data_IF_242737227585
#
_entry.id   IF_242737227585
#
_cell.length_a   1.000
_cell.length_b   1.000
_cell.length_c   1.000
_cell.angle_alpha   90.00
_cell.angle_beta   90.00
_cell.angle_gamma   90.00
#
_symmetry.space_group_name_H-M   'P 1'
#
loop_
_entity.id
_entity.type
_entity.pdbx_description
1 polymer ?
#
# COMPACT_ATOMS: atom_id res chain seq x y z
N UNK A 1 35.55 -20.87 -21.88
CA UNK A 1 33.80 -20.29 -22.43
C UNK A 1 33.78 -19.23 -21.18
N UNK A 2 33.68 -18.03 -21.46
CA UNK A 2 33.87 -17.54 -20.31
C UNK A 2 32.03 -16.91 -19.74
N UNK A 3 31.50 -17.20 -18.53
CA UNK A 3 30.40 -16.72 -18.18
C UNK A 3 29.93 -15.35 -18.52
N UNK A 4 29.33 -14.76 -18.60
CA UNK A 4 28.52 -13.56 -19.25
C UNK A 4 28.07 -13.37 -17.78
N UNK A 5 28.65 -12.29 -17.27
CA UNK A 5 28.04 -11.61 -15.85
C UNK A 5 27.18 -11.02 -15.89
N UNK A 6 25.80 -10.95 -15.21
CA UNK A 6 24.48 -10.48 -15.24
C UNK A 6 25.05 -9.17 -15.49
N UNK A 7 24.73 -8.34 -16.53
CA UNK A 7 24.01 -6.74 -16.71
C UNK A 7 23.99 -5.57 -15.46
N UNK A 8 24.60 -5.16 -14.74
CA UNK A 8 24.07 -4.49 -13.39
C UNK A 8 22.96 -3.55 -14.32
N UNK A 9 21.26 -3.59 -14.95
CA UNK A 9 20.92 -2.57 -14.71
C UNK A 9 20.99 -1.81 -14.09
N UNK A 10 21.04 -0.38 -14.57
CA UNK A 10 21.36 0.93 -13.67
C UNK A 10 20.24 1.34 -12.67
N UNK A 11 20.20 1.11 -11.79
CA UNK A 11 18.58 1.48 -11.08
C UNK A 11 18.14 2.44 -11.50
N UNK A 12 16.74 2.63 -11.14
CA UNK A 12 16.18 4.21 -12.03
C UNK A 12 16.48 5.08 -10.76
N UNK A 13 16.59 5.87 -11.15
CA UNK A 13 16.07 7.47 -10.18
C UNK A 13 14.52 8.07 -10.08
N UNK A 14 14.25 8.64 -8.96
CA UNK A 14 13.20 9.21 -8.65
C UNK A 14 13.55 11.01 -9.06
N UNK A 15 12.64 11.81 -9.12
CA UNK A 15 13.01 13.09 -9.34
C UNK A 15 13.68 13.77 -8.20
N UNK A 16 13.73 12.72 -6.81
CA UNK A 16 14.17 13.76 -5.74
C UNK A 16 15.56 12.97 -5.00
N UNK A 17 16.46 12.13 -6.01
CA UNK A 17 17.13 11.21 -5.59
C UNK A 17 18.42 12.18 -5.01
N UNK A 18 19.02 13.39 -6.16
CA UNK A 18 19.73 14.30 -5.79
C UNK A 18 19.27 14.73 -4.16
N UNK A 19 18.10 15.16 -3.56
CA UNK A 19 17.77 15.54 -2.58
C UNK A 19 18.12 14.41 -1.79
N UNK A 20 17.62 13.27 -1.62
CA UNK A 20 17.71 11.76 -0.74
C UNK A 20 19.45 12.43 -0.48
N UNK A 21 20.43 12.40 -1.48
CA UNK A 21 21.74 11.83 -1.03
C UNK A 21 22.15 13.20 -0.22
N UNK A 22 22.22 14.85 -0.53
CA UNK A 22 21.68 15.52 -0.05
C UNK A 22 21.48 15.49 1.39
N UNK A 23 20.27 14.84 2.05
CA UNK A 23 19.77 15.05 3.19
C UNK A 23 21.10 13.66 4.08
N UNK A 24 21.44 12.90 3.40
CA UNK A 24 22.27 12.30 4.14
C UNK A 24 21.51 10.67 4.31
N UNK A 25 20.39 10.53 2.90
CA UNK A 25 20.04 9.07 2.67
C UNK A 25 20.67 7.75 2.86
N UNK A 26 20.67 6.75 3.50
CA UNK A 26 21.10 5.42 2.74
C UNK A 26 19.92 5.31 2.12
N UNK A 27 20.76 5.36 0.55
CA UNK A 27 20.07 4.28 -0.57
C UNK A 27 20.20 2.97 -0.88
N UNK A 28 19.05 2.36 -1.01
CA UNK A 28 18.93 0.95 -1.45
C UNK A 28 18.26 0.60 -2.76
N UNK A 29 18.47 -0.97 -3.29
CA UNK A 29 17.63 -1.27 -4.67
C UNK A 29 16.20 -1.47 -3.62
N UNK A 30 15.18 -1.22 -4.63
CA UNK A 30 14.30 -1.32 -4.46
C UNK A 30 13.03 -0.75 -5.60
N UNK A 31 12.26 -2.15 -6.14
CA UNK A 31 11.47 -2.51 -7.00
C UNK A 31 12.10 -0.94 -8.31
N UNK A 32 13.35 -1.93 -8.79
CA UNK A 32 13.99 -1.12 -9.78
C UNK A 32 14.64 0.10 -9.94
N UNK A 33 14.38 1.11 -8.44
CA UNK A 33 14.88 2.00 -8.21
C UNK A 33 16.51 2.00 -7.16
N UNK A 34 16.63 2.99 -7.32
CA UNK A 34 17.55 3.83 -5.81
C UNK A 34 16.26 4.32 -4.67
N UNK A 35 16.39 3.92 -3.97
CA UNK A 35 15.33 4.45 -2.95
C UNK A 35 15.87 4.40 -1.24
N UNK A 36 15.52 6.00 -0.70
CA UNK A 36 16.27 6.05 0.53
C UNK A 36 15.49 4.90 1.47
N UNK A 37 16.21 3.74 2.05
CA UNK A 37 15.47 3.35 3.45
C UNK A 37 15.18 3.93 4.66
N UNK A 38 16.40 4.85 4.44
CA UNK A 38 16.28 5.80 6.29
C UNK A 38 17.32 7.03 6.21
N UNK A 39 16.68 7.65 6.54
CA UNK A 39 17.92 9.41 7.04
C UNK A 39 19.03 9.08 7.95
N UNK A 40 19.82 9.94 8.54
CA UNK A 40 20.52 9.88 9.70
C UNK A 40 20.23 9.43 10.76
N UNK A 41 18.41 10.01 11.02
CA UNK A 41 17.60 9.96 12.42
C UNK A 41 17.27 8.45 12.55
N UNK A 42 17.21 7.56 11.20
CA UNK A 42 17.33 5.91 11.16
C UNK A 42 15.76 5.75 11.72
N UNK A 43 15.08 4.69 11.23
CA UNK A 43 13.72 4.08 10.87
C UNK A 43 12.96 4.07 12.30
N UNK A 44 13.60 3.66 13.76
CA UNK A 44 12.81 4.16 14.68
C UNK A 44 12.35 5.57 14.91
N UNK A 45 13.35 6.37 14.64
CA UNK A 45 12.75 7.86 14.84
C UNK A 45 12.14 8.68 13.67
N UNK A 46 12.47 8.25 12.55
CA UNK A 46 11.41 8.63 11.48
C UNK A 46 10.17 7.86 11.61
N UNK A 47 9.98 6.70 12.44
CA UNK A 47 8.41 6.02 12.36
C UNK A 47 7.61 6.96 13.69
N UNK A 48 8.49 7.32 14.56
CA UNK A 48 8.17 8.12 15.73
C UNK A 48 7.71 9.35 15.34
N UNK A 49 7.81 9.84 14.08
CA UNK A 49 8.53 11.33 13.62
C UNK A 49 6.69 11.46 13.25
N UNK A 50 6.79 10.50 12.11
CA UNK A 50 5.11 9.49 11.43
C UNK A 50 4.23 9.71 12.56
N UNK A 51 3.94 9.22 13.44
CA UNK A 51 3.16 9.25 14.53
C UNK A 51 2.93 9.99 15.42
N UNK A 52 3.84 10.88 15.49
CA UNK A 52 4.01 12.30 16.37
C UNK A 52 3.46 13.78 15.76
N UNK A 53 3.93 13.57 14.53
CA UNK A 53 4.17 14.62 13.94
C UNK A 53 3.93 14.85 12.27
N UNK A 54 4.72 14.68 11.26
CA UNK A 54 4.69 14.58 9.96
C UNK A 54 6.06 14.11 9.59
N UNK A 55 5.60 13.14 9.03
CA UNK A 55 6.89 12.31 7.80
C UNK A 55 6.60 12.93 6.45
N UNK A 56 7.59 13.06 5.67
CA UNK A 56 7.62 13.03 3.97
C UNK A 56 7.94 11.84 3.69
N UNK A 57 7.29 11.06 3.03
CA UNK A 57 8.00 9.92 1.59
C UNK A 57 7.84 10.55 0.50
N UNK A 58 9.28 9.93 -0.36
CA UNK A 58 9.40 10.25 -1.67
C UNK A 58 8.33 8.06 -2.23
N UNK A 59 7.92 8.54 -3.01
CA UNK A 59 6.87 7.04 -3.24
C UNK A 59 6.65 7.78 -4.46
N UNK A 60 7.95 8.39 -5.35
CA UNK A 60 7.57 8.46 -6.92
C UNK A 60 8.13 6.87 -8.17
N UNK A 61 8.30 6.07 -7.45
CA UNK A 61 8.99 4.76 -8.00
C UNK A 61 7.35 4.13 -8.28
N UNK A 62 6.38 4.62 -7.66
CA UNK A 62 4.94 3.96 -8.27
C UNK A 62 4.80 4.12 -9.70
N UNK A 63 3.75 3.73 -9.97
CA UNK A 63 3.08 3.79 -11.31
C UNK A 63 1.70 4.90 -11.16
N UNK A 64 1.70 5.84 -12.26
CA UNK A 64 0.42 7.19 -12.16
C UNK A 64 -0.48 6.49 -13.36
N UNK A 65 -1.56 6.11 -13.43
CA UNK A 65 -1.98 5.79 -14.53
C UNK A 65 -3.37 6.75 -14.72
N UNK A 66 -3.84 7.08 -16.15
CA UNK A 66 -5.13 7.70 -16.41
C UNK A 66 -5.80 6.89 -17.04
N UNK A 67 -7.39 7.06 -17.02
CA UNK A 67 -8.10 6.50 -17.77
C UNK A 67 -9.10 7.39 -18.28
N UNK A 68 -9.47 7.41 -19.23
CA UNK A 68 -9.77 8.69 -19.91
C UNK A 68 -11.07 8.03 -21.03
N UNK A 69 -12.09 8.44 -20.88
CA UNK A 69 -13.45 8.25 -21.53
C UNK A 69 -14.51 8.08 -20.58
N UNK A 70 -15.89 7.98 -21.12
CA UNK A 70 -16.97 7.49 -21.05
C UNK A 70 -17.21 6.53 -20.55
N UNK A 71 -16.77 5.07 -21.23
CA UNK A 71 -16.41 3.82 -20.50
C UNK A 71 -15.34 3.30 -19.45
N UNK A 72 -14.85 4.28 -19.08
CA UNK A 72 -13.54 3.99 -18.38
C UNK A 72 -13.90 3.31 -16.89
N UNK A 73 -15.21 3.76 -16.66
CA UNK A 73 -15.41 3.22 -14.71
C UNK A 73 -16.04 1.57 -15.48
N UNK A 74 -17.14 1.31 -16.55
CA UNK A 74 -17.62 0.40 -16.41
C UNK A 74 -16.49 -0.58 -16.95
N UNK A 75 -15.39 -0.37 -17.74
CA UNK A 75 -13.87 -0.72 -18.91
C UNK A 75 -13.09 -1.26 -17.39
N UNK A 76 -13.14 -0.47 -16.15
CA UNK A 76 -12.16 -1.20 -15.03
C UNK A 76 -13.06 -1.87 -14.61
N UNK A 77 -14.51 -1.70 -14.19
CA UNK A 77 -15.18 -2.81 -13.28
C UNK A 77 -14.85 -4.22 -13.86
N UNK A 78 -14.84 -4.36 -15.21
CA UNK A 78 -14.42 -5.90 -15.52
C UNK A 78 -13.13 -6.52 -14.99
N UNK A 79 -12.16 -5.32 -14.53
CA UNK A 79 -10.66 -6.22 -13.89
C UNK A 79 -11.14 -6.02 -12.17
N UNK A 80 -11.52 -5.72 -12.45
CA UNK A 80 -12.02 -5.17 -10.57
C UNK A 80 -12.93 -5.40 -9.96
N UNK A 81 -12.67 -5.81 -8.67
CA UNK A 81 -14.32 -6.28 -7.81
C UNK A 81 -14.55 -5.35 -7.23
N UNK A 82 -14.15 -4.03 -6.83
CA UNK A 82 -15.22 -3.06 -6.36
C UNK A 82 -15.87 -1.93 -7.05
N UNK A 83 -16.68 -1.26 -6.80
CA UNK A 83 -17.78 -0.56 -7.45
C UNK A 83 -16.63 0.85 -8.23
N UNK A 84 -16.55 0.79 -8.90
CA UNK A 84 -15.97 2.15 -9.73
C UNK A 84 -17.59 3.13 -10.63
N UNK A 85 -18.28 2.08 -10.92
CA UNK A 85 -19.07 3.26 -11.18
C UNK A 85 -19.65 3.89 -10.96
N UNK A 86 -20.35 3.70 -9.53
CA UNK A 86 -20.71 4.68 -8.48
C UNK A 86 -19.91 5.31 -7.96
N UNK A 87 -18.58 5.41 -7.88
CA UNK A 87 -17.73 6.28 -7.11
C UNK A 87 -17.92 7.70 -7.78
N UNK A 88 -18.53 8.44 -6.57
CA UNK A 88 -18.38 9.85 -6.66
C UNK A 88 -16.95 10.57 -7.28
N UNK A 89 -17.22 11.64 -8.29
CA UNK A 89 -16.32 12.32 -7.94
C UNK A 89 -15.26 13.04 -6.81
N UNK A 90 -14.09 12.78 -7.10
CA UNK A 90 -13.03 13.23 -5.92
C UNK A 90 -13.12 12.55 -4.67
N UNK A 91 -13.73 11.32 -4.68
CA UNK A 91 -13.33 9.84 -4.00
C UNK A 91 -12.62 8.91 -4.40
N UNK A 92 -11.82 8.67 -3.03
CA UNK A 92 -11.57 7.08 -3.70
C UNK A 92 -11.57 5.98 -3.05
N UNK A 93 -11.02 4.88 -3.96
CA UNK A 93 -11.36 3.33 -3.31
C UNK A 93 -9.92 2.94 -3.20
N UNK A 94 -9.75 1.95 -2.46
CA UNK A 94 -8.64 0.80 -2.57
C UNK A 94 -9.11 -0.39 -3.62
N UNK A 95 -8.69 -1.35 -4.24
CA UNK A 95 -9.09 -2.12 -5.47
C UNK A 95 -7.83 -2.95 -5.41
N UNK A 96 -8.10 -3.85 -6.40
CA UNK A 96 -7.36 -4.88 -6.91
C UNK A 96 -7.85 -5.88 -7.83
N UNK A 97 -6.39 -6.05 -9.01
CA UNK A 97 -6.78 -6.70 -10.04
C UNK A 97 -7.28 -8.45 -9.39
N UNK A 98 -7.73 -9.00 -10.34
CA UNK A 98 -7.66 -10.29 -9.83
C UNK A 98 -7.31 -11.42 -11.02
N UNK A 99 -6.84 -12.50 -10.95
CA UNK A 99 -6.36 -13.83 -11.84
C UNK A 99 -7.99 -14.39 -12.30
N UNK A 100 -8.08 -15.50 -12.83
CA UNK A 100 -8.79 -16.39 -12.83
C UNK A 100 -9.38 -17.09 -11.93
N UNK A 101 -8.25 -17.56 -11.35
CA UNK A 101 -8.35 -18.57 -9.85
C UNK A 101 -8.50 -17.71 -8.99
N UNK A 102 -8.94 -16.09 -8.64
CA UNK A 102 -9.15 -15.29 -7.59
C UNK A 102 -7.68 -14.67 -6.77
N UNK A 103 -7.18 -14.68 -7.12
CA UNK A 103 -5.71 -13.85 -6.57
C UNK A 103 -5.36 -12.80 -7.33
N UNK A 104 -4.40 -12.52 -6.23
CA UNK A 104 -4.20 -10.76 -6.67
C UNK A 104 -3.38 -10.74 -7.74
N UNK A 105 -3.08 -9.76 -8.44
CA UNK A 105 -2.51 -9.16 -9.46
C UNK A 105 -1.63 -8.12 -9.06
N UNK A 106 -2.06 -7.38 -8.48
CA UNK A 106 -1.83 -6.39 -7.90
C UNK A 106 -2.76 -5.87 -6.57
N UNK A 107 -2.49 -4.53 -6.22
CA UNK A 107 -3.47 -3.72 -5.32
C UNK A 107 -3.08 -2.36 -5.62
N UNK A 108 -4.27 -1.61 -5.49
CA UNK A 108 -4.05 -0.02 -6.44
C UNK A 108 -4.84 1.22 -5.67
N UNK A 109 -5.04 2.30 -5.76
CA UNK A 109 -5.61 3.16 -5.68
C UNK A 109 -6.46 3.53 -6.64
N UNK A 110 -7.61 3.85 -7.12
CA UNK A 110 -8.61 4.31 -8.07
C UNK A 110 -9.50 5.88 -7.37
N UNK A 111 -9.01 6.52 -8.13
CA UNK A 111 -9.96 8.48 -7.76
C UNK A 111 -10.52 8.58 -8.53
N UNK A 112 -11.93 9.16 -8.64
CA UNK A 112 -12.87 9.09 -10.12
C UNK A 112 -12.28 10.81 -9.98
N UNK A 113 -11.69 11.63 -10.69
CA UNK A 113 -11.74 13.04 -11.15
C UNK A 113 -12.47 13.29 -11.75
N UNK A 114 -12.98 14.72 -12.52
CA UNK A 114 -14.19 14.88 -12.96
C UNK A 114 -14.00 14.81 -14.73
N UNK A 115 -12.93 14.48 -15.05
CA UNK A 115 -12.96 14.01 -16.65
C UNK A 115 -11.63 12.89 -16.46
N UNK A 116 -11.50 11.88 -15.69
CA UNK A 116 -10.78 10.84 -15.80
C UNK A 116 -10.98 9.53 -13.96
N UNK A 117 -10.10 8.96 -14.53
CA UNK A 117 -10.09 8.02 -13.25
C UNK A 117 -8.73 7.49 -13.16
N UNK A 118 -8.05 8.80 -11.99
CA UNK A 118 -6.64 8.51 -11.58
C UNK A 118 -6.27 7.31 -10.79
N UNK A 119 -5.56 6.20 -11.39
CA UNK A 119 -4.99 4.82 -10.58
C UNK A 119 -3.67 5.08 -10.04
N UNK A 120 -3.07 4.60 -8.97
CA UNK A 120 -2.07 4.68 -8.50
C UNK A 120 -1.69 3.35 -8.18
N UNK A 121 -0.33 2.55 -9.14
CA UNK A 121 -0.15 1.35 -8.61
C UNK A 121 1.45 1.09 -8.15
N UNK A 122 1.62 0.29 -7.80
CA UNK A 122 2.63 -0.70 -7.39
C UNK A 122 4.05 -0.20 -7.91
N UNK A 123 5.05 -0.30 -7.09
CA UNK A 123 6.27 0.21 -8.66
C UNK A 123 6.48 -0.87 -8.92
N UNK A 124 6.76 -2.19 -8.31
CA UNK A 124 7.21 -3.78 -8.77
C UNK A 124 6.65 -3.84 -10.08
N UNK A 125 4.81 -3.95 -10.00
CA UNK A 125 3.82 -4.23 -10.61
C UNK A 125 3.24 -3.64 -12.03
N UNK A 126 3.87 -2.03 -11.78
CA UNK A 126 3.15 -0.92 -12.86
C UNK A 126 3.69 -1.08 -14.04
N UNK A 127 4.52 -2.05 -14.89
CA UNK A 127 4.54 -2.29 -16.47
C UNK A 127 4.00 -3.21 -16.40
N UNK A 128 3.42 -4.44 -16.15
CA UNK A 128 2.93 -5.18 -15.93
C UNK A 128 1.24 -4.93 -15.90
N UNK A 129 1.00 -4.13 -14.83
CA UNK A 129 -1.02 -3.18 -14.32
C UNK A 129 -1.18 -2.59 -15.85
N UNK A 130 -0.22 -1.64 -16.50
CA UNK A 130 -0.31 -0.92 -17.23
C UNK A 130 -0.72 -1.56 -18.81
N UNK A 131 0.10 -3.14 -18.72
CA UNK A 131 0.32 -3.81 -20.25
C UNK A 131 -1.05 -4.72 -19.96
N UNK A 132 -1.68 -5.10 -18.56
CA UNK A 132 -3.00 -5.36 -18.43
C UNK A 132 -4.03 -4.47 -18.27
N UNK A 133 -4.19 -3.25 -17.99
CA UNK A 133 -5.23 -2.43 -19.01
C UNK A 133 -5.05 -2.05 -19.92
N UNK A 134 -4.17 -1.85 -21.10
CA UNK A 134 -3.94 -1.65 -22.24
C UNK A 134 -4.16 -2.74 -23.03
N UNK A 135 -4.44 -4.01 -22.49
CA UNK A 135 -4.77 -4.83 -23.43
C UNK A 135 -6.00 -5.37 -22.88
N UNK A 136 -6.66 -5.04 -21.69
CA UNK A 136 -8.22 -5.62 -21.72
C UNK A 136 -8.84 -4.59 -21.92
N UNK A 137 -8.96 -3.30 -21.83
CA UNK A 137 -9.36 -2.55 -21.91
C UNK A 137 -9.20 -1.11 -22.59
N UNK A 138 -8.02 -0.95 -23.24
CA UNK A 138 -7.40 -0.28 -24.33
C UNK A 138 -8.45 0.23 -25.20
N UNK A 139 -8.87 -0.70 -25.72
CA UNK A 139 -10.03 -0.35 -26.49
C UNK A 139 -11.18 -0.24 -26.53
N UNK A 140 -11.65 0.25 -24.80
CA UNK A 140 -12.79 0.95 -24.73
C UNK A 140 -12.36 2.48 -24.09
N UNK A 141 -11.38 2.43 -23.68
CA UNK A 141 -11.02 3.90 -22.74
C UNK A 141 -9.34 3.73 -23.23
N UNK A 142 -9.14 5.33 -22.89
CA UNK A 142 -7.28 5.43 -23.22
C UNK A 142 -6.92 5.57 -21.85
N UNK A 143 -5.97 4.64 -22.05
CA UNK A 143 -5.14 4.05 -20.94
C UNK A 143 -3.45 5.42 -20.80
N UNK A 144 -3.32 6.45 -19.93
CA UNK A 144 -2.79 6.79 -20.36
C UNK A 144 -1.41 6.84 -19.15
N UNK A 145 -0.26 6.21 -18.86
CA UNK A 145 0.87 6.50 -17.92
C UNK A 145 1.22 8.00 -17.91
N UNK A 146 1.87 8.09 -16.29
CA UNK A 146 2.04 9.73 -16.18
C UNK A 146 3.81 9.65 -15.40
N UNK A 147 4.67 9.22 -16.31
CA UNK A 147 5.84 9.06 -15.85
C UNK A 147 6.35 10.41 -15.50
N UNK A 148 6.04 11.30 -16.29
CA UNK A 148 6.49 12.47 -15.98
C UNK A 148 5.75 13.58 -14.48
N UNK A 149 5.21 12.74 -13.73
CA UNK A 149 4.80 13.07 -11.95
C UNK A 149 5.50 12.34 -11.47
N UNK A 150 6.02 13.04 -10.05
CA UNK A 150 5.94 12.65 -8.79
C UNK A 150 4.96 11.99 -7.83
N UNK A 151 5.21 11.63 -6.90
CA UNK A 151 4.10 11.23 -6.04
C UNK A 151 4.82 11.30 -4.77
N UNK A 152 4.48 11.87 -4.19
CA UNK A 152 4.95 12.56 -2.39
C UNK A 152 3.99 12.19 -1.41
N UNK A 153 4.43 11.53 -0.12
CA UNK A 153 2.96 11.00 1.09
C UNK A 153 4.11 11.73 2.00
N UNK A 154 3.02 12.90 2.70
CA UNK A 154 2.94 13.57 3.41
C UNK A 154 2.29 12.92 4.66
N UNK A 155 2.67 11.97 5.66
CA UNK A 155 2.00 11.80 6.77
C UNK A 155 2.14 12.08 8.33
N UNK A 156 1.28 11.72 8.96
CA UNK A 156 1.49 12.20 10.17
C UNK A 156 0.02 12.85 11.04
N UNK A 157 -0.32 13.06 12.09
CA UNK A 157 -1.23 13.83 12.70
C UNK A 157 -0.97 15.32 12.30
N UNK A 158 0.16 15.99 12.12
CA UNK A 158 0.57 17.38 11.72
C UNK A 158 0.73 17.69 10.04
N UNK A 159 0.31 16.32 9.57
CA UNK A 159 0.35 16.75 8.24
C UNK A 159 -0.29 17.65 7.55
N UNK A 160 -1.68 17.63 7.77
CA UNK A 160 -2.70 18.88 7.78
C UNK A 160 -2.21 20.06 7.79
N UNK A 161 -1.49 20.37 9.42
CA UNK A 161 -1.30 21.51 9.33
C UNK A 161 -0.15 22.36 8.62
N UNK A 162 0.67 21.37 8.28
CA UNK A 162 2.03 21.78 7.39
C UNK A 162 1.50 22.13 6.03
N UNK A 163 0.53 21.14 5.35
CA UNK A 163 0.10 21.73 4.32
C UNK A 163 -0.97 22.57 3.77
N UNK A 164 -1.01 23.28 4.84
CA UNK A 164 -2.36 23.90 5.15
C UNK A 164 -1.79 24.85 4.65
N UNK A 165 -0.84 25.25 4.91
CA UNK A 165 0.12 26.73 5.20
C UNK A 165 0.50 26.86 4.10
N UNK A 166 0.54 26.00 3.04
CA UNK A 166 0.86 25.62 1.49
C UNK A 166 -0.12 26.12 0.95
N UNK A 167 -1.28 25.65 0.78
CA UNK A 167 -2.87 25.82 0.62
C UNK A 167 -3.93 25.28 1.33
N UNK A 168 -4.44 25.91 2.23
CA UNK A 168 -5.58 25.65 2.76
C UNK A 168 -6.72 25.01 2.76
N UNK A 169 -7.17 25.10 1.58
CA UNK A 169 -7.78 23.94 0.58
C UNK A 169 -8.02 22.51 1.24
N UNK A 170 -6.84 22.51 1.25
CA UNK A 170 -6.37 21.12 1.39
C UNK A 170 -7.32 20.51 2.48
N UNK A 171 -7.23 20.99 3.73
CA UNK A 171 -7.82 20.72 5.16
C UNK A 171 -8.92 20.64 4.78
N UNK A 172 -9.99 20.92 4.21
CA UNK A 172 -11.20 20.18 3.59
C UNK A 172 -11.35 18.73 2.47
N UNK A 173 -10.33 18.31 2.67
CA UNK A 173 -10.64 16.72 2.25
C UNK A 173 -10.69 16.04 3.80
N UNK A 174 -10.83 14.90 3.26
CA UNK A 174 -11.78 14.06 4.19
C UNK A 174 -10.82 12.88 3.69
N UNK A 175 -10.88 11.56 4.73
CA UNK A 175 -10.19 10.56 4.13
C UNK A 175 -10.60 9.89 3.05
N UNK A 176 -9.79 9.26 2.21
CA UNK A 176 -10.52 8.96 0.71
C UNK A 176 -10.98 9.82 0.01
N UNK A 177 -10.48 11.05 -0.18
CA UNK A 177 -11.02 11.96 -1.53
C UNK A 177 -9.87 13.02 -1.39
N UNK A 178 -10.01 13.49 -2.34
CA UNK A 178 -9.34 14.12 -3.76
C UNK A 178 -9.71 15.23 -4.09
N UNK A 179 -8.55 16.24 -4.42
CA UNK A 179 -8.67 17.19 -5.32
C UNK A 179 -7.45 18.55 -5.93
N UNK A 180 -7.79 18.68 -6.45
CA UNK A 180 -6.66 20.31 -7.53
C UNK A 180 -6.18 20.77 -6.20
N UNK A 181 -5.17 21.08 -5.96
CA UNK A 181 -4.64 22.46 -5.92
C UNK A 181 -3.06 22.96 -6.10
N UNK A 182 -3.01 24.03 -5.86
CA UNK A 182 -1.77 24.51 -6.55
C UNK A 182 -0.75 24.51 -4.81
N UNK A 183 0.04 23.60 -5.34
CA UNK A 183 1.23 23.80 -4.15
C UNK A 183 2.56 24.05 -4.80
N UNK A 184 3.10 24.92 -3.70
CA UNK A 184 4.51 25.66 -4.55
C UNK A 184 5.04 26.13 -5.93
N UNK A 185 4.05 26.78 -6.82
CA UNK A 185 4.12 26.85 -8.26
C UNK A 185 3.29 25.99 -8.86
N UNK A 186 2.94 24.56 -8.78
CA UNK A 186 2.66 23.78 -9.64
C UNK A 186 1.08 23.12 -8.62
N UNK A 187 0.21 22.75 -10.00
CA UNK A 187 -0.90 22.46 -9.97
C UNK A 187 -0.41 21.03 -9.72
N UNK A 188 -1.02 20.43 -8.63
CA UNK A 188 -0.91 18.75 -7.51
C UNK A 188 -2.14 18.53 -7.50
N UNK A 189 -2.26 17.44 -7.84
CA UNK A 189 -3.53 16.56 -7.17
C UNK A 189 -3.30 15.42 -6.14
N UNK A 190 -3.97 15.95 -5.00
CA UNK A 190 -3.61 15.42 -3.46
C UNK A 190 -5.18 14.70 -2.88
N UNK A 191 -4.65 13.83 -2.64
CA UNK A 191 -5.74 12.42 -1.93
C UNK A 191 -4.80 12.60 -0.63
N UNK A 192 -6.22 12.72 0.42
CA UNK A 192 -6.02 12.85 1.72
C UNK A 192 -6.21 10.85 1.65
N UNK A 193 -5.30 10.40 2.35
CA UNK A 193 -4.75 8.91 2.11
C UNK A 193 -3.39 8.62 2.34
N UNK A 194 -3.08 6.97 2.40
CA UNK A 194 -2.08 6.86 2.72
C UNK A 194 -1.18 5.23 3.59
N UNK A 195 -0.24 4.90 3.63
CA UNK A 195 -0.03 3.62 3.82
C UNK A 195 0.48 3.50 4.99
N UNK A 196 0.24 4.31 6.14
CA UNK A 196 0.89 4.48 7.71
C UNK A 196 -0.19 4.21 8.75
N UNK A 197 -1.25 4.35 8.45
CA UNK A 197 -2.67 4.57 9.74
C UNK A 197 -2.64 5.82 10.56
N UNK A 198 -1.83 6.42 9.89
CA UNK A 198 -1.82 8.10 10.05
C UNK A 198 -2.44 8.84 9.39
N UNK A 199 -3.16 10.25 9.91
CA UNK A 199 -3.94 11.18 8.29
C UNK A 199 -2.81 11.63 7.91
N UNK A 200 -3.06 11.84 6.78
CA UNK A 200 -2.04 12.49 5.21
C UNK A 200 -2.59 12.63 4.14
N UNK A 201 -1.36 12.92 3.37
CA UNK A 201 -1.89 12.86 2.06
C UNK A 201 -0.78 12.09 1.31
N UNK A 202 -1.59 12.06 0.12
CA UNK A 202 -0.15 11.66 -1.16
C UNK A 202 -0.34 12.87 -2.20
N UNK A 203 0.30 13.41 -2.97
CA UNK A 203 0.66 14.49 -3.47
C UNK A 203 1.23 14.00 -4.97
N UNK A 204 0.61 13.86 -6.18
CA UNK A 204 0.60 14.01 -7.73
C UNK A 204 1.34 15.45 -8.12
N UNK A 205 2.61 15.54 -8.18
CA UNK A 205 2.99 16.64 -8.55
C UNK A 205 3.98 16.48 -10.11
N UNK A 206 4.23 17.52 -11.09
CA UNK A 206 5.03 17.44 -11.76
C UNK A 206 6.47 17.12 -11.66
N UNK A 207 7.07 15.96 -12.07
CA UNK A 207 8.86 15.76 -11.48
C UNK A 207 9.87 16.99 -11.15
N UNK A 208 9.04 17.72 -12.15
CA UNK A 208 10.07 19.07 -12.49
C UNK A 208 9.86 19.98 -11.35
N UNK A 209 8.71 20.00 -10.34
CA UNK A 209 8.55 20.55 -9.19
C UNK A 209 8.30 20.04 -8.12
N UNK A 210 8.65 18.77 -8.04
CA UNK A 210 9.01 18.24 -7.08
C UNK A 210 9.80 17.83 -6.10
N UNK A 211 11.28 18.76 -6.28
CA UNK A 211 12.05 19.21 -5.26
C UNK A 211 11.79 20.12 -4.61
N UNK A 212 11.59 21.73 -5.10
CA UNK A 212 10.85 22.70 -4.73
C UNK A 212 9.69 22.21 -3.90
N UNK A 213 8.93 21.46 -3.82
CA UNK A 213 7.85 21.11 -3.21
C UNK A 213 8.49 20.40 -2.13
N UNK A 214 9.16 19.33 -2.19
CA UNK A 214 9.66 18.74 -1.26
C UNK A 214 10.68 19.26 -0.03
N UNK A 215 11.05 20.27 -0.72
CA UNK A 215 11.70 21.17 0.14
C UNK A 215 10.72 22.29 1.06
N UNK A 216 9.75 22.78 0.28
CA UNK A 216 9.32 23.63 0.96
C UNK A 216 7.94 23.03 2.36
N UNK A 217 7.92 21.70 1.82
CA UNK A 217 7.57 21.04 2.82
C UNK A 217 8.11 20.81 4.07
N UNK A 218 9.45 20.33 4.08
CA UNK A 218 10.51 19.78 5.13
C UNK A 218 11.09 21.29 5.31
N UNK A 219 10.52 22.13 5.16
CA UNK A 219 11.06 23.48 5.85
C UNK A 219 9.97 23.80 6.80
N UNK A 220 8.94 23.00 7.02
CA UNK A 220 7.69 22.81 8.11
C UNK A 220 8.70 22.31 9.29
N UNK A 221 8.37 23.10 10.54
CA UNK A 221 8.75 22.83 11.43
C UNK A 221 8.64 21.19 12.07
N UNK A 222 7.44 20.74 11.87
CA UNK A 222 6.75 19.14 11.83
C UNK A 222 7.17 18.43 11.04
N UNK A 223 7.89 18.87 10.01
CA UNK A 223 7.89 17.84 9.13
C UNK A 223 9.74 16.81 9.32
N UNK A 224 9.50 15.95 9.02
CA UNK A 224 11.00 15.56 8.37
C UNK A 224 11.18 14.44 7.64
N UNK A 225 12.15 14.11 6.86
CA UNK A 225 12.24 13.08 5.80
C UNK A 225 11.81 11.45 6.79
N UNK A 226 11.43 10.59 5.71
CA UNK A 226 11.21 9.08 6.53
C UNK A 226 11.44 8.03 4.94
N UNK A 227 12.14 7.04 5.45
CA UNK A 227 12.47 6.27 4.37
C UNK A 227 11.70 5.15 4.05
N UNK A 228 11.82 4.19 3.49
CA UNK A 228 11.33 3.06 2.97
C UNK A 228 11.55 2.22 4.53
N UNK A 229 12.23 2.70 5.58
CA UNK A 229 12.27 1.06 6.97
C UNK A 229 11.35 1.93 7.30
N UNK A 230 11.50 3.00 7.65
CA UNK A 230 10.03 3.39 8.87
C UNK A 230 8.42 3.33 8.02
N UNK A 231 8.49 3.51 6.54
CA UNK A 231 7.02 3.11 5.77
C UNK A 231 6.27 1.55 6.30
N UNK A 232 7.21 0.70 5.94
CA UNK A 232 7.26 -0.74 6.28
C UNK A 232 6.92 -0.91 7.63
N UNK A 233 7.68 -0.52 8.66
CA UNK A 233 7.14 -0.31 10.41
C UNK A 233 5.38 0.02 10.75
N UNK A 234 5.43 0.79 9.63
CA UNK A 234 3.83 1.89 10.01
C UNK A 234 2.94 1.28 9.55
N UNK A 235 2.95 0.19 8.07
CA UNK A 235 2.24 0.14 7.48
C UNK A 235 1.97 -1.59 7.88
N UNK A 236 2.76 -2.06 8.39
CA UNK A 236 3.04 -3.30 9.33
C UNK A 236 1.90 -2.86 10.76
N UNK A 237 2.39 -2.37 11.38
CA UNK A 237 1.53 -1.49 12.71
C UNK A 237 0.22 -1.35 12.35
N UNK A 238 -0.19 -0.51 11.36
CA UNK A 238 -1.70 -0.65 10.43
C UNK A 238 -2.86 -1.52 9.94
N UNK A 239 -1.53 -2.81 9.78
CA UNK A 239 -2.08 -4.30 9.44
C UNK A 239 -2.57 -4.05 8.03
N UNK A 240 -1.74 -3.25 7.06
CA UNK A 240 -1.73 -2.98 5.64
C UNK A 240 -1.11 -3.67 5.04
N UNK A 241 -1.27 -4.89 3.73
CA UNK A 241 -0.86 -5.74 3.13
C UNK A 241 0.63 -4.89 2.27
N UNK A 242 1.17 -5.70 2.01
CA UNK A 242 2.52 -5.62 1.15
C UNK A 242 2.86 -6.45 -0.08
N UNK A 243 2.16 -5.96 -1.05
CA UNK A 243 2.15 -7.39 -2.32
C UNK A 243 3.07 -7.48 -2.69
N UNK A 244 2.98 -8.88 -3.02
CA UNK A 244 4.65 -9.84 -3.23
C UNK A 244 5.00 -10.03 -2.03
N UNK A 245 4.33 -10.05 -0.75
CA UNK A 245 4.91 -10.20 0.60
C UNK A 245 3.21 -10.84 1.04
N UNK A 246 2.48 -9.65 1.67
CA UNK A 246 1.38 -10.60 2.03
C UNK A 246 -0.24 -10.94 1.18
N UNK A 247 0.22 -10.82 -0.01
CA UNK A 247 -0.25 -11.21 -0.70
C UNK A 247 0.27 -10.89 -2.24
N UNK A 248 -0.37 -11.56 -3.25
CA UNK A 248 -0.19 -12.05 -4.17
C UNK A 248 -0.84 -13.02 -5.15
N UNK A 249 -0.56 -13.76 -6.33
CA UNK A 249 -1.79 -14.51 -7.56
C UNK A 249 -1.86 -15.18 -6.62
N UNK A 250 -1.63 -16.10 -5.87
CA UNK A 250 -2.31 -17.42 -5.12
C UNK A 250 -3.02 -17.16 -4.11
N UNK A 251 -3.27 -15.47 -3.61
CA UNK A 251 -3.81 -15.59 -2.19
C UNK A 251 -5.21 -14.17 -2.73
N UNK A 252 -6.37 -14.95 -2.73
CA UNK A 252 -7.69 -14.42 -2.88
C UNK A 252 -7.73 -12.95 -2.19
N UNK A 253 -8.88 -12.20 -2.13
CA UNK A 253 -9.23 -11.07 -1.25
C UNK A 253 -9.94 -11.63 -0.34
N UNK A 254 -10.41 -12.47 0.18
CA UNK A 254 -11.65 -13.30 1.13
C UNK A 254 -10.41 -13.80 2.01
N UNK A 255 -9.26 -14.83 1.57
CA UNK A 255 -8.31 -15.15 2.53
C UNK A 255 -7.72 -13.81 3.11
N UNK A 256 -6.78 -12.43 2.46
CA UNK A 256 -6.08 -11.70 2.80
C UNK A 256 -7.09 -10.85 3.68
N UNK A 257 -8.86 -11.26 4.27
CA UNK A 257 -9.39 -10.32 5.06
C UNK A 257 -9.07 -8.55 4.39
N UNK A 258 -9.56 -8.52 3.26
CA UNK A 258 -9.76 -7.56 1.96
C UNK A 258 -11.34 -7.28 1.69
N UNK A 259 -12.52 -8.44 2.23
CA UNK A 259 -13.59 -8.24 1.53
C UNK A 259 -14.75 -6.87 2.05
N UNK A 260 -14.01 -5.88 3.03
CA UNK A 260 -14.26 -4.74 3.27
C UNK A 260 -14.35 -3.72 1.42
N UNK A 261 -13.71 -4.17 0.93
CA UNK A 261 -13.03 -3.44 -0.26
C UNK A 261 -13.90 -3.94 -1.78
N UNK A 262 -15.14 -4.83 -1.14
CA UNK A 262 -15.76 -5.60 -2.36
C UNK A 262 -16.95 -5.10 -1.90
N UNK A 263 -17.92 -4.16 -2.60
CA UNK A 263 -18.95 -3.75 -2.32
C UNK A 263 -20.05 -4.35 -2.31
N UNK A 264 -21.50 -4.16 -1.78
CA UNK A 264 -22.45 -5.06 -2.13
C UNK A 264 -22.96 -5.47 -3.42
N UNK A 265 -22.89 -4.38 -4.38
CA UNK A 265 -23.33 -4.14 -5.27
C UNK A 265 -22.68 -5.03 -6.38
N UNK A 266 -21.32 -5.21 -6.26
CA UNK A 266 -20.09 -6.34 -7.36
C UNK A 266 -20.28 -7.40 -6.11
N UNK A 267 -20.77 -8.24 -5.25
CA UNK A 267 -20.97 -9.50 -4.72
C UNK A 267 -21.85 -10.36 -5.33
N UNK A 268 -21.93 -11.32 -5.42
CA UNK A 268 -23.24 -12.39 -5.10
C UNK A 268 -24.81 -12.00 -5.07
N UNK A 269 -25.31 -11.35 -5.70
CA UNK A 269 -26.75 -11.05 -5.70
C UNK A 269 -27.10 -9.65 -5.92
N UNK A 270 -25.57 -8.89 -6.12
CA UNK A 270 -25.71 -7.70 -6.34
C UNK A 270 -26.02 -7.35 -7.92
N UNK A 271 -26.62 -5.74 -8.14
CA UNK A 271 -26.81 -5.40 -9.22
C UNK A 271 -25.68 -5.52 -10.51
N UNK A 272 -24.21 -5.22 -9.77
CA UNK A 272 -23.15 -5.86 -10.98
C UNK A 272 -22.39 -6.59 -10.49
N UNK A 273 -22.83 -7.81 -9.40
CA UNK A 273 -22.39 -8.78 -9.34
C UNK A 273 -21.39 -9.77 -10.38
N UNK A 274 -20.05 -10.25 -9.95
CA UNK A 274 -19.02 -10.71 -10.60
C UNK A 274 -18.79 -9.87 -12.06
N UNK A 275 -18.67 -10.25 -13.23
CA UNK A 275 -17.82 -9.63 -14.47
C UNK A 275 -16.32 -9.36 -14.76
N UNK A 276 -15.51 -9.79 -13.72
CA UNK A 276 -13.80 -9.52 -13.21
C UNK A 276 -13.54 -11.05 -13.37
N UNK A 277 -12.04 -11.15 -13.32
CA UNK A 277 -11.79 -12.78 -13.45
C UNK A 277 -11.41 -12.86 -12.08
N UNK A 278 -12.08 -14.43 -11.71
CA UNK A 278 -12.24 -15.01 -10.39
C UNK A 278 -13.24 -14.95 -9.83
N UNK A 279 -14.31 -14.01 -10.40
CA UNK A 279 -15.58 -14.01 -9.34
C UNK A 279 -15.94 -14.94 -9.16
N UNK A 280 -16.07 -16.26 -9.20
CA UNK A 280 -16.84 -17.29 -9.21
C UNK A 280 -16.34 -17.90 -7.95
N UNK A 281 -15.11 -17.68 -7.61
CA UNK A 281 -14.05 -18.24 -6.65
C UNK A 281 -14.30 -17.39 -5.57
N UNK A 282 -14.19 -16.08 -5.50
CA UNK A 282 -14.03 -14.95 -4.43
C UNK A 282 -15.46 -14.86 -4.26
N UNK A 283 -16.67 -15.10 -4.95
CA UNK A 283 -18.41 -15.01 -4.27
C UNK A 283 -18.63 -16.66 -3.32
N UNK A 284 -17.61 -17.62 -3.74
CA UNK A 284 -17.79 -18.93 -3.20
C UNK A 284 -17.33 -19.01 -2.00
N UNK A 285 -16.07 -18.17 -1.65
CA UNK A 285 -15.60 -17.96 -0.57
C UNK A 285 -16.18 -16.85 0.34
N UNK A 286 -16.68 -15.89 0.14
CA UNK A 286 -17.45 -14.83 0.88
C UNK A 286 -18.40 -15.41 1.28
N UNK A 287 -19.13 -16.64 0.69
CA UNK A 287 -20.73 -17.48 1.17
C UNK A 287 -20.03 -18.52 2.16
N UNK A 288 -18.83 -19.15 1.81
CA UNK A 288 -18.47 -20.43 2.52
C UNK A 288 -17.54 -20.48 3.58
N UNK A 289 -16.66 -18.98 3.33
CA UNK A 289 -15.29 -19.07 4.16
C UNK A 289 -14.43 -19.22 3.12
N UNK A 290 -12.91 -19.14 3.62
CA UNK A 290 -12.06 -19.61 2.80
C UNK A 290 -11.21 -20.66 3.51
N UNK A 291 -10.55 -21.64 3.00
CA UNK A 291 -9.54 -22.61 3.88
C UNK A 291 -8.15 -22.10 4.39
N UNK A 292 -7.54 -20.85 4.43
CA UNK A 292 -6.83 -20.03 5.15
C UNK A 292 -7.36 -18.65 5.06
N UNK A 293 -6.48 -17.82 6.52
CA UNK A 293 -7.25 -16.80 6.70
C UNK A 293 -5.39 -15.65 7.03
N UNK A 294 -5.00 -14.72 6.40
CA UNK A 294 -4.24 -13.93 6.52
C UNK A 294 -4.90 -13.53 8.45
N UNK A 295 -3.81 -13.33 9.18
CA UNK A 295 -3.65 -12.92 10.78
C UNK A 295 -2.83 -11.67 11.28
N UNK A 296 -3.27 -11.28 12.03
CA UNK A 296 -2.41 -10.58 13.03
C UNK A 296 -1.82 -11.36 14.14
N UNK A 297 -0.31 -11.56 14.14
CA UNK A 297 0.31 -12.26 15.32
C UNK A 297 1.28 -11.24 16.18
N UNK A 298 1.04 -11.37 17.49
CA UNK A 298 2.12 -10.68 18.27
C UNK A 298 2.65 -11.56 19.38
N UNK A 299 4.42 -11.61 18.85
CA UNK A 299 5.06 -12.04 19.64
C UNK A 299 5.54 -12.38 21.00
N UNK A 300 5.07 -13.02 21.56
CA UNK A 300 5.54 -13.08 23.35
C UNK A 300 6.70 -13.44 23.83
N UNK A 301 7.80 -13.38 22.91
CA UNK A 301 8.76 -13.45 23.52
C UNK A 301 9.85 -11.86 22.66
N UNK A 302 10.63 -11.36 22.66
CA UNK A 302 11.34 -9.91 22.05
C UNK A 302 11.98 -10.37 20.90
N UNK A 303 12.11 -11.38 20.22
CA UNK A 303 12.53 -12.01 19.45
C UNK A 303 11.54 -11.61 17.87
N UNK A 304 12.31 -10.60 17.20
CA UNK A 304 10.99 -10.57 16.02
C UNK A 304 11.04 -11.81 14.99
N UNK A 305 9.77 -12.16 14.65
CA UNK A 305 9.38 -13.26 13.75
C UNK A 305 9.70 -12.39 12.14
N UNK A 306 10.27 -13.61 11.45
CA UNK A 306 10.08 -12.57 10.02
C UNK A 306 9.86 -13.31 8.95
N UNK A 307 9.21 -12.91 7.41
CA UNK A 307 9.17 -13.59 6.64
C UNK A 307 9.15 -14.69 6.30
N UNK A 308 8.55 -15.84 5.74
CA UNK A 308 8.87 -16.84 5.67
C UNK A 308 8.96 -17.97 6.85
N UNK A 309 9.16 -17.62 7.96
CA UNK A 309 8.77 -18.27 9.42
C UNK A 309 7.92 -19.14 9.18
N UNK A 310 7.95 -20.94 9.29
CA UNK A 310 6.43 -21.84 9.49
C UNK A 310 6.08 -21.48 10.96
N UNK A 311 4.77 -20.67 10.49
CA UNK A 311 3.86 -21.33 11.95
C UNK A 311 3.43 -22.73 11.93
N UNK A 312 3.55 -22.95 13.61
CA UNK A 312 3.03 -24.94 13.74
C UNK A 312 2.08 -24.63 15.09
N UNK A 313 1.26 -25.81 15.77
CA UNK A 313 0.35 -25.78 16.58
C UNK A 313 1.76 -26.35 17.60
N UNK A 314 0.86 -26.42 18.81
CA UNK A 314 1.38 -26.87 19.75
C UNK A 314 1.96 -27.97 19.34
N UNK A 315 1.21 -28.94 18.96
CA UNK A 315 2.34 -30.62 18.87
C UNK A 315 3.10 -30.04 17.77
N UNK A 316 3.11 -29.40 16.99
CA UNK A 316 4.83 -29.02 15.99
C UNK A 316 3.56 -29.26 14.57
N UNK A 317 2.58 -29.36 14.26
CA UNK A 317 2.17 -29.27 12.94
C UNK A 317 2.01 -28.26 12.42
N UNK A 318 2.50 -28.32 10.90
CA UNK A 318 2.98 -27.20 10.23
C UNK A 318 1.31 -26.38 9.68
N UNK A 319 1.07 -25.52 10.61
CA UNK A 319 -0.59 -24.60 10.69
C UNK A 319 0.06 -23.27 9.63
N UNK A 320 0.51 -22.51 9.19
CA UNK A 320 1.04 -21.59 8.11
C UNK A 320 2.12 -21.19 8.25
N UNK A 321 2.20 -20.00 7.77
CA UNK A 321 3.42 -19.10 7.34
C UNK A 321 3.43 -17.66 7.72
N UNK A 322 4.63 -17.28 8.54
CA UNK A 322 4.80 -15.68 8.49
C UNK A 322 4.75 -14.88 6.87
N UNK A 323 4.44 -13.59 6.60
CA UNK A 323 4.72 -13.04 5.22
C UNK A 323 5.09 -11.78 5.79
N UNK A 324 4.88 -11.19 6.78
CA UNK A 324 5.59 -9.76 7.40
C UNK A 324 5.96 -9.91 8.60
N UNK A 325 6.81 -9.57 9.00
CA UNK A 325 7.32 -9.13 10.86
C UNK A 325 8.33 -8.21 11.04
N UNK A 326 7.96 -7.48 12.16
CA UNK A 326 9.45 -6.74 12.49
C UNK A 326 8.76 -6.84 13.65
N UNK A 327 9.60 -5.94 14.66
CA UNK A 327 9.42 -5.15 16.15
C UNK A 327 8.65 -3.72 15.87
N UNK A 328 7.54 -3.78 16.33
CA UNK A 328 6.66 -2.78 16.32
C UNK A 328 6.93 -1.51 17.29
N UNK A 329 7.46 -0.16 16.36
CA UNK A 329 7.98 0.80 17.21
C UNK A 329 6.87 1.10 18.10
N UNK A 330 5.49 1.50 18.06
CA UNK A 330 4.48 1.74 18.42
C UNK A 330 3.99 0.98 19.51
N UNK A 331 4.04 -0.20 19.20
CA UNK A 331 3.56 -1.04 20.53
C UNK A 331 4.60 -1.67 21.35
N UNK A 332 5.65 -1.91 20.72
CA UNK A 332 7.16 -2.49 21.60
C UNK A 332 6.94 -3.58 21.97
N UNK A 333 6.68 -4.33 20.74
CA UNK A 333 6.52 -5.81 20.63
C UNK A 333 6.83 -5.93 19.21
N UNK A 334 7.21 -7.61 19.38
CA UNK A 334 7.41 -8.37 17.89
C UNK A 334 5.92 -8.58 17.50
N UNK A 335 5.84 -8.02 15.87
CA UNK A 335 4.28 -8.30 15.48
C UNK A 335 4.54 -8.55 14.02
N UNK A 336 3.56 -9.31 13.53
CA UNK A 336 3.59 -10.44 12.28
C UNK A 336 2.44 -10.67 11.32
N UNK A 337 2.11 -10.70 10.46
CA UNK A 337 1.31 -11.16 9.89
C UNK A 337 1.40 -12.44 8.79
N UNK A 338 0.68 -12.97 8.95
CA UNK A 338 0.99 -14.54 8.11
C UNK A 338 -0.08 -15.50 7.80
N UNK A 339 -0.27 -16.54 7.02
CA UNK A 339 -1.27 -17.22 6.94
C UNK A 339 -1.76 -18.41 7.96
N UNK A 340 -2.78 -18.63 8.03
CA UNK A 340 -3.23 -19.71 8.86
C UNK A 340 -4.17 -20.59 8.23
N UNK A 341 -4.12 -21.65 8.29
CA UNK A 341 -5.59 -22.55 8.21
C UNK A 341 -6.66 -22.03 8.87
N UNK A 342 -7.64 -22.07 8.48
CA UNK A 342 -9.07 -21.25 9.03
C UNK A 342 -9.32 -21.42 10.62
N UNK A 343 -9.26 -22.51 10.86
CA UNK A 343 -9.70 -23.17 12.39
C UNK A 343 -8.47 -22.62 13.45
N UNK A 344 -7.39 -22.37 12.50
CA UNK A 344 -6.46 -21.90 13.76
C UNK A 344 -6.18 -20.13 14.05
N UNK A 345 -7.24 -19.48 12.59
CA UNK A 345 -7.15 -17.60 12.32
C UNK A 345 -7.96 -17.59 13.95
N UNK A 346 -7.93 -18.10 14.88
CA UNK A 346 -9.26 -17.21 15.88
C UNK A 346 -8.38 -16.62 17.01
N UNK A 347 -8.77 -15.10 17.05
CA UNK A 347 -7.85 -14.12 17.98
C UNK A 347 -7.70 -14.90 19.59
N UNK A 348 -6.67 -14.66 20.28
CA UNK A 348 -6.46 -15.09 21.33
C UNK A 348 -5.66 -16.57 21.17
N UNK A 349 -5.77 -17.20 20.00
CA UNK A 349 -5.02 -18.68 20.09
C UNK A 349 -3.68 -18.53 19.87
N UNK A 350 -2.85 -19.15 20.52
CA UNK A 350 -1.34 -19.75 20.86
C UNK A 350 -0.74 -20.51 19.77
N UNK A 351 0.28 -20.31 18.36
CA UNK A 351 0.97 -20.96 17.64
C UNK A 351 2.74 -20.89 18.26
N UNK A 352 3.12 -20.97 17.50
CA UNK A 352 4.67 -21.10 17.02
C UNK A 352 5.43 -20.62 15.77
N UNK A 353 5.81 -19.79 15.93
CA UNK A 353 6.80 -19.43 14.37
C UNK A 353 8.24 -20.02 14.79
N UNK A 354 8.70 -20.81 13.99
CA UNK A 354 9.96 -21.96 13.94
C UNK A 354 11.00 -20.84 13.12
N UNK A 355 12.16 -20.53 14.24
CA UNK A 355 13.24 -19.61 13.29
C UNK A 355 14.59 -20.52 14.41
N UNK A 356 15.13 -20.34 13.74
CA UNK A 356 16.64 -21.33 13.54
C UNK A 356 16.63 -22.50 14.69
N UNK A 357 15.42 -23.23 14.37
CA UNK A 357 15.47 -24.27 14.92
C UNK A 357 14.64 -24.53 16.57
N UNK A 358 14.39 -22.96 17.11
CA UNK A 358 13.43 -22.77 18.17
C UNK A 358 12.09 -22.77 17.71
N UNK A 359 11.33 -22.70 18.38
CA UNK A 359 9.72 -22.32 18.29
C UNK A 359 9.69 -21.46 19.39
N UNK A 360 9.62 -20.25 18.73
CA UNK A 360 8.93 -18.65 19.62
C UNK A 360 7.72 -18.37 19.92
N UNK A 361 7.11 -18.53 20.51
CA UNK A 361 5.31 -18.97 21.08
C UNK A 361 4.82 -17.34 20.41
N UNK A 362 4.01 -17.09 19.83
CA UNK A 362 2.69 -16.32 18.82
C UNK A 362 1.37 -16.01 19.40
N UNK A 363 1.06 -15.17 19.10
CA UNK A 363 -0.62 -15.30 19.79
C UNK A 363 -1.15 -14.46 18.64
N UNK A 364 -2.07 -14.98 18.22
CA UNK A 364 -3.17 -14.73 16.84
C UNK A 364 -3.64 -13.06 17.56
N UNK A 365 -3.83 -12.01 17.27
CA UNK A 365 -4.48 -10.41 17.58
C UNK A 365 -4.88 -9.92 16.45
N UNK A 366 -6.00 -9.21 17.11
CA UNK A 366 -6.77 -8.59 15.58
C UNK A 366 -5.64 -7.34 15.26
N UNK A 367 -5.98 -6.81 13.92
CA UNK A 367 -5.49 -5.66 13.47
C UNK A 367 -6.34 -4.98 12.92
N UNK A 368 -5.86 -3.52 13.58
CA UNK A 368 -4.79 -2.82 13.22
C UNK A 368 -4.08 -3.31 14.30
N UNK A 369 -2.51 -3.36 14.65
CA UNK A 369 -2.31 -3.34 15.85
C UNK A 369 -1.81 -2.06 16.38
N UNK A 370 -1.91 -0.74 15.59
CA UNK A 370 -2.06 0.32 16.17
C UNK A 370 -2.90 1.53 15.30
N UNK A 371 -4.01 2.06 16.30
CA UNK A 371 -5.11 2.50 15.84
C UNK A 371 -5.17 3.12 14.61
N UNK A 372 -5.76 3.11 13.37
CA UNK A 372 -5.83 4.21 12.69
C UNK A 372 -6.46 5.39 13.21
N UNK A 373 -5.69 6.38 12.99
CA UNK A 373 -6.38 7.93 12.71
C UNK A 373 -6.61 8.76 11.60
N UNK A 374 -7.07 7.98 10.77
CA UNK A 374 -7.71 9.09 9.99
C UNK A 374 -8.77 9.62 9.72
N UNK A 375 -8.58 11.16 9.52
CA UNK A 375 -10.01 12.19 9.49
C UNK A 375 -10.95 11.71 8.21
N UNK A 376 -11.90 11.09 9.13
CA UNK A 376 -13.33 10.82 8.89
C UNK A 376 -14.19 11.95 8.50
#
# INVERSE_FOLDING_TARGET
>A
MSAAEPSSTALQQTPLHELHLELGARMVPFAGYAMPVQYPAGILAEHRQCRESAALFDVSHMGQVRLVGADAAAALETLVPVDVVDLPVGKQRYAFFTNAAGGLLDDLMITRREDDLFLVVNAGCKDADLSHLITQIGHRCQVIAQPERALLAMQGPKAVDALARINGGVAALTFMTGGWFALAGAECFVTRSGYTGEDGFEISVPATHAVALARSLLAQPEVQPAGLGARDTLRLEAGLCLYGHDIDETTTPVEAGLTWAIQKVRRGGGARAGGYPGAGVIDAQLAQGAVRKRVGLIGLERAPVREGAALVDAHGHPVGRVTSGTLGPTVNQPIAMGYVAANHAVPGGELFAEVRGKRLPMRVAPMPFAPHRYRR
#
